data_IF_839302411947
#
_entry.id   IF_839302411947
#
_cell.length_a   1.000
_cell.length_b   1.000
_cell.length_c   1.000
_cell.angle_alpha   90.00
_cell.angle_beta   90.00
_cell.angle_gamma   90.00
#
_symmetry.space_group_name_H-M   'P 1'
#
loop_
_entity.id
_entity.type
_entity.pdbx_description
1 polymer ?
#
# COMPACT_ATOMS: atom_id res chain seq x y z
N UNK A 1 6.54 -3.17 -15.04
CA UNK A 1 7.43 -2.44 -15.00
C UNK A 1 8.35 -2.84 -14.02
N UNK A 2 8.73 -3.48 -12.96
CA UNK A 2 9.70 -3.74 -12.00
C UNK A 2 10.49 -4.79 -12.57
N UNK A 3 9.97 -6.03 -13.12
CA UNK A 3 10.16 -6.84 -14.05
C UNK A 3 10.51 -6.52 -15.74
N UNK A 4 9.95 -5.46 -16.45
CA UNK A 4 10.16 -5.22 -17.61
C UNK A 4 11.74 -4.57 -17.64
N UNK A 5 12.28 -5.14 -19.19
CA UNK A 5 13.24 -4.01 -19.98
C UNK A 5 12.76 -4.03 -21.37
N UNK A 6 13.77 -3.35 -21.84
CA UNK A 6 14.02 -2.61 -22.96
C UNK A 6 12.43 -1.59 -23.15
N UNK A 7 12.20 -1.39 -24.31
CA UNK A 7 11.30 -0.66 -25.00
C UNK A 7 9.84 -0.78 -24.12
N UNK A 8 9.91 -2.07 -23.77
CA UNK A 8 8.33 -2.50 -22.84
C UNK A 8 8.76 -1.82 -21.72
N UNK A 9 9.72 -1.96 -20.98
CA UNK A 9 9.39 -1.01 -19.69
C UNK A 9 9.07 0.51 -19.77
N UNK A 10 9.81 1.27 -20.70
CA UNK A 10 9.92 2.60 -21.32
C UNK A 10 8.50 3.13 -21.60
N UNK A 11 8.00 2.18 -22.45
CA UNK A 11 6.42 2.43 -22.48
C UNK A 11 5.35 2.12 -21.28
N UNK A 12 5.60 1.09 -20.62
CA UNK A 12 5.00 0.34 -19.18
C UNK A 12 5.60 1.97 -18.35
N UNK A 13 6.41 2.38 -18.42
CA UNK A 13 6.51 3.23 -17.10
C UNK A 13 6.24 4.54 -17.35
N UNK A 14 6.37 5.07 -19.04
CA UNK A 14 5.74 6.46 -19.17
C UNK A 14 3.90 6.33 -19.03
N UNK A 15 3.22 5.45 -19.20
CA UNK A 15 2.11 5.50 -19.39
C UNK A 15 1.57 5.61 -17.48
N UNK A 16 2.11 4.29 -16.77
CA UNK A 16 2.17 4.30 -15.33
C UNK A 16 1.94 5.61 -14.52
N UNK A 17 3.29 6.23 -15.11
CA UNK A 17 3.41 7.60 -14.31
C UNK A 17 2.62 8.99 -15.01
N UNK A 18 1.69 8.64 -16.19
CA UNK A 18 0.84 9.83 -16.51
C UNK A 18 -0.25 9.36 -16.02
N UNK A 19 -0.85 7.91 -15.52
CA UNK A 19 -1.75 8.02 -14.86
C UNK A 19 -2.22 7.96 -13.37
N UNK A 20 -1.03 7.59 -13.15
CA UNK A 20 -0.93 8.03 -11.54
C UNK A 20 -0.94 9.53 -11.33
N UNK A 21 -0.23 10.21 -12.14
CA UNK A 21 -0.92 12.00 -12.26
C UNK A 21 -2.36 12.38 -12.34
N UNK A 22 -2.88 11.77 -13.56
CA UNK A 22 -4.22 12.06 -14.03
C UNK A 22 -4.90 11.67 -12.71
N UNK A 23 -4.69 10.12 -11.62
CA UNK A 23 -5.44 10.03 -10.70
C UNK A 23 -5.06 10.79 -9.16
N UNK A 24 -4.61 11.72 -9.69
CA UNK A 24 -4.22 13.00 -8.82
C UNK A 24 -2.48 12.50 -7.93
N UNK A 25 -2.39 11.94 -7.91
CA UNK A 25 -0.67 11.50 -7.50
C UNK A 25 0.00 13.05 -7.81
N UNK A 26 0.70 13.27 -6.67
CA UNK A 26 1.04 14.34 -6.52
C UNK A 26 -0.05 15.83 -6.01
N UNK A 27 -1.47 16.05 -6.13
CA UNK A 27 -2.03 16.61 -6.30
C UNK A 27 -2.24 16.61 -4.49
N UNK A 28 -3.07 18.02 -4.29
CA UNK A 28 -3.75 17.97 -2.27
C UNK A 28 -4.99 16.85 -2.30
N UNK A 29 -4.98 16.37 -2.93
CA UNK A 29 -6.41 15.53 -3.06
C UNK A 29 -5.80 14.22 -2.16
N UNK A 30 -4.31 13.44 -2.40
CA UNK A 30 -3.90 12.72 -2.32
C UNK A 30 -3.40 12.52 -0.66
N UNK A 31 -2.77 13.87 -1.03
CA UNK A 31 -2.44 14.61 0.39
C UNK A 31 -3.31 14.36 1.94
N UNK A 32 -4.90 14.59 0.98
CA UNK A 32 -5.78 14.69 2.28
C UNK A 32 -6.28 13.57 2.69
N UNK A 33 -6.02 12.41 1.37
CA UNK A 33 -6.39 11.13 1.49
C UNK A 33 -5.73 9.81 2.54
N UNK A 34 -4.08 10.87 2.61
CA UNK A 34 -2.91 10.21 3.31
C UNK A 34 -3.00 10.43 4.93
N UNK A 35 -3.69 11.47 5.32
CA UNK A 35 -4.08 12.40 6.23
C UNK A 35 -5.44 11.42 6.87
N UNK A 36 -6.59 11.29 6.12
CA UNK A 36 -7.59 10.47 6.24
C UNK A 36 -7.36 9.02 6.63
N UNK A 37 -6.29 8.76 6.21
CA UNK A 37 -5.84 6.64 6.54
C UNK A 37 -4.66 7.19 8.04
N UNK A 38 -4.09 8.37 8.46
CA UNK A 38 -3.67 8.48 9.37
C UNK A 38 -4.12 8.81 10.26
N UNK A 39 -5.23 9.32 10.50
CA UNK A 39 -6.29 9.19 11.30
C UNK A 39 -6.92 8.28 11.84
N UNK A 40 -7.34 7.12 10.70
CA UNK A 40 -7.78 5.73 10.84
C UNK A 40 -6.51 5.18 11.50
N UNK A 41 -5.42 5.09 11.26
CA UNK A 41 -4.46 4.46 12.08
C UNK A 41 -4.30 5.11 13.48
N UNK A 42 -4.65 6.44 13.89
CA UNK A 42 -4.40 6.77 15.30
C UNK A 42 -5.06 6.17 16.24
N UNK A 43 -6.30 6.62 15.14
CA UNK A 43 -7.62 5.69 16.10
C UNK A 43 -7.67 4.28 16.65
N UNK A 44 -7.39 3.15 15.74
CA UNK A 44 -6.60 2.29 15.50
C UNK A 44 -5.93 1.68 17.10
N UNK A 45 -4.86 2.36 16.99
CA UNK A 45 -3.56 2.40 17.88
C UNK A 45 -3.75 2.82 19.21
N UNK A 46 -5.15 4.19 19.44
CA UNK A 46 -5.48 4.01 20.64
C UNK A 46 -6.61 2.88 20.91
N UNK A 47 -7.33 2.45 20.39
CA UNK A 47 -8.06 1.47 20.56
C UNK A 47 -7.16 -0.41 21.19
N UNK A 48 -5.81 0.28 21.26
CA UNK A 48 -4.92 -1.17 21.87
C UNK A 48 -4.91 -0.38 23.77
N UNK A 49 -5.14 0.66 23.76
CA UNK A 49 -5.04 1.27 25.14
C UNK A 49 -3.53 1.05 25.83
N UNK A 50 -2.59 1.53 24.94
CA UNK A 50 -1.07 1.40 24.81
C UNK A 50 -0.62 0.00 25.43
N UNK A 51 -1.31 -0.98 25.30
CA UNK A 51 -1.10 -2.46 25.04
C UNK A 51 -0.12 -2.64 24.35
N UNK A 52 1.31 -3.33 24.35
CA UNK A 52 2.05 -3.73 22.68
C UNK A 52 0.89 -4.57 22.45
N UNK A 53 1.36 -4.39 20.72
CA UNK A 53 0.97 -5.14 20.08
C UNK A 53 1.95 -5.18 18.40
N UNK A 54 1.53 -6.09 17.57
CA UNK A 54 2.53 -5.94 16.17
C UNK A 54 1.87 -5.01 15.15
N UNK A 55 2.30 -3.77 15.03
CA UNK A 55 1.71 -2.82 14.19
C UNK A 55 2.18 -3.07 12.68
N UNK A 56 2.81 -4.16 12.76
CA UNK A 56 3.40 -4.12 10.83
C UNK A 56 2.68 -4.43 10.35
N UNK A 57 1.39 -5.47 10.43
CA UNK A 57 0.21 -5.24 9.65
C UNK A 57 -0.71 -4.28 9.09
N UNK A 58 -1.14 -3.71 10.35
CA UNK A 58 -2.44 -2.38 10.11
C UNK A 58 -1.34 -1.44 9.56
N UNK A 59 0.05 -1.17 9.65
CA UNK A 59 0.98 -0.05 8.83
C UNK A 59 0.66 -0.75 7.73
N UNK A 60 0.97 -1.50 6.72
CA UNK A 60 1.51 -2.36 5.41
C UNK A 60 -0.19 -2.07 5.02
N UNK A 61 -1.48 -2.51 5.85
CA UNK A 61 -2.78 -2.40 5.36
C UNK A 61 -3.27 -0.32 5.11
N UNK A 62 -2.46 0.14 5.87
CA UNK A 62 -2.93 1.58 5.27
C UNK A 62 -2.29 2.02 4.33
N UNK A 63 -0.97 1.76 4.47
CA UNK A 63 -0.27 1.86 3.05
C UNK A 63 -0.89 1.44 1.48
N UNK A 64 -1.29 0.23 1.89
CA UNK A 64 -2.21 -0.60 1.09
C UNK A 64 -3.46 -0.02 0.61
N UNK A 65 -4.29 0.95 1.63
CA UNK A 65 -5.45 1.06 1.73
C UNK A 65 -5.57 2.74 0.85
N UNK A 66 -4.13 3.69 0.78
CA UNK A 66 -3.63 4.53 -0.07
C UNK A 66 -3.61 4.30 -1.72
N UNK A 67 -2.66 3.18 -1.82
CA UNK A 67 -2.71 2.15 -3.19
C UNK A 67 -4.00 2.09 -3.75
N UNK A 68 -4.68 1.19 -2.99
CA UNK A 68 -5.98 1.12 -3.16
C UNK A 68 -6.88 1.99 -3.85
N UNK A 69 -6.77 3.07 -2.93
CA UNK A 69 -7.90 4.13 -3.13
C UNK A 69 -7.29 5.11 -4.06
N UNK A 70 -5.95 5.27 -4.46
CA UNK A 70 -5.79 5.70 -5.95
C UNK A 70 -5.61 5.42 -6.91
N UNK A 71 -6.40 3.60 -6.99
CA UNK A 71 -6.53 3.32 -8.12
C UNK A 71 -7.87 2.79 -8.50
N UNK A 72 -8.37 2.35 -7.71
CA UNK A 72 -9.80 1.89 -7.71
C UNK A 72 -10.95 2.72 -7.01
N UNK A 73 -10.80 3.90 -6.24
CA UNK A 73 -11.38 4.85 -5.60
C UNK A 73 -11.65 3.88 -3.98
N UNK A 74 -11.59 3.09 -4.36
CA UNK A 74 -12.13 2.40 -3.26
C UNK A 74 -11.18 2.01 -1.39
N UNK A 75 -11.69 1.63 -0.31
CA UNK A 75 -11.02 1.34 0.59
C UNK A 75 -11.57 0.14 1.62
N UNK A 76 -10.64 -0.79 1.61
CA UNK A 76 -10.98 -1.70 2.66
C UNK A 76 -11.13 -1.37 4.33
N UNK A 77 -11.48 -2.61 5.20
CA UNK A 77 -11.85 -2.49 6.31
C UNK A 77 -10.45 -2.69 7.34
N UNK A 78 -9.95 -2.32 8.04
CA UNK A 78 -8.70 -3.24 9.17
C UNK A 78 -8.90 -4.73 9.28
N UNK A 79 -10.18 -5.08 9.38
CA UNK A 79 -10.54 -6.25 9.72
C UNK A 79 -11.04 -6.78 8.77
N UNK A 80 -10.97 -6.49 7.51
CA UNK A 80 -11.24 -7.23 6.32
C UNK A 80 -10.35 -8.76 6.37
N UNK A 81 -11.06 -9.95 6.63
CA UNK A 81 -10.59 -10.82 6.88
C UNK A 81 -9.40 -11.35 5.33
N UNK A 82 -10.23 -10.78 4.00
CA UNK A 82 -9.35 -10.81 2.42
C UNK A 82 -8.41 -10.07 2.29
N UNK A 83 -8.49 -9.20 2.68
CA UNK A 83 -7.87 -7.50 2.74
C UNK A 83 -7.03 -8.59 3.25
N UNK A 84 -6.75 -8.78 4.72
CA UNK A 84 -5.31 -8.94 5.62
C UNK A 84 -4.72 -10.73 5.35
N UNK A 85 -5.66 -11.47 4.52
CA UNK A 85 -4.56 -12.52 3.79
C UNK A 85 -4.02 -12.00 2.71
N UNK A 86 -4.35 -10.72 1.98
CA UNK A 86 -3.57 -10.36 0.61
C UNK A 86 -2.30 -9.45 1.11
N UNK A 87 -2.13 -8.75 2.15
CA UNK A 87 -1.26 -7.79 2.62
C UNK A 87 -0.24 -8.79 3.46
N UNK A 88 -0.75 -10.01 4.40
CA UNK A 88 0.20 -11.43 4.81
C UNK A 88 1.14 -11.55 3.58
N UNK A 89 0.17 -11.91 2.27
CA UNK A 89 0.63 -12.45 1.06
C UNK A 89 1.87 -11.71 0.36
N UNK A 90 1.73 -10.45 0.54
CA UNK A 90 2.55 -9.28 -0.36
C UNK A 90 4.03 -9.18 0.94
N UNK A 91 3.57 -9.16 2.03
CA UNK A 91 4.75 -9.56 3.11
C UNK A 91 5.55 -10.44 3.03
N UNK A 92 5.10 -11.30 2.86
CA UNK A 92 5.58 -12.90 3.01
C UNK A 92 6.62 -12.47 1.42
N UNK A 93 5.87 -12.63 0.30
CA UNK A 93 6.41 -12.16 -0.95
C UNK A 93 7.51 -11.07 -0.63
N UNK A 94 7.92 -10.22 -0.32
CA UNK A 94 8.43 -9.29 -0.40
C UNK A 94 9.59 -9.78 0.83
N UNK A 95 9.26 -10.44 1.84
CA UNK A 95 10.48 -10.91 2.75
C UNK A 95 11.63 -12.37 2.08
N UNK A 96 10.46 -13.02 1.09
CA UNK A 96 11.03 -13.90 1.08
C UNK A 96 11.96 -13.73 -1.00
N UNK A 97 11.93 -12.75 -1.19
CA UNK A 97 12.26 -11.43 -2.70
C UNK A 97 13.17 -11.14 -1.72
N UNK A 98 13.29 -10.39 -0.61
CA UNK A 98 14.69 -9.93 0.01
C UNK A 98 16.01 -11.01 0.64
N UNK A 99 15.29 -12.11 0.72
CA UNK A 99 16.52 -13.17 1.17
C UNK A 99 17.20 -13.51 0.26
N UNK A 100 18.87 -13.33 0.34
CA UNK A 100 19.40 -13.56 -0.65
C UNK A 100 19.72 -14.88 -0.75
N UNK A 101 19.40 -15.24 -2.47
CA UNK A 101 19.59 -16.53 -2.99
C UNK A 101 20.85 -16.87 -2.34
N UNK A 102 21.05 -18.04 -1.19
CA UNK A 102 22.06 -18.91 -0.69
C UNK A 102 21.84 -19.92 -1.97
N UNK A 103 23.45 -19.59 -2.78
CA UNK A 103 23.40 -20.29 -4.50
C UNK A 103 24.38 -21.32 -3.32
#
# INVERSE_FOLDING_TARGET
IIFANGENWKVMRRFTLSTLRDFGMGKKTIEDRISEESDCLVETFKSHKGKPFDNTLILNAAVANIIVHILLNHRFDYQDPTFLKLIKSVNDNVRNGARPIIV
#
